data_IF_671070060439
#
_entry.id   IF_671070060439
#
_cell.length_a   1.000
_cell.length_b   1.000
_cell.length_c   1.000
_cell.angle_alpha   90.00
_cell.angle_beta   90.00
_cell.angle_gamma   90.00
#
_symmetry.space_group_name_H-M   'P 1'
#
loop_
_entity.id
_entity.type
_entity.pdbx_description
1 polymer ?
#
# COMPACT_ATOMS: atom_id res chain seq x y z
N UNK A 1 -2.21 -10.64 17.29
CA UNK A 1 -3.67 -10.78 17.69
C UNK A 1 -4.28 -11.71 17.85
N UNK A 2 -3.76 -12.78 17.57
CA UNK A 2 -4.56 -14.09 17.80
C UNK A 2 -4.42 -14.85 18.93
N UNK A 3 -3.12 -14.40 19.33
CA UNK A 3 -2.52 -15.15 20.65
C UNK A 3 -2.89 -14.46 21.92
N UNK A 4 -3.55 -12.80 21.36
CA UNK A 4 -3.79 -12.34 22.97
C UNK A 4 -5.87 -12.28 22.58
N UNK A 5 -6.45 -12.18 22.14
CA UNK A 5 -7.62 -11.96 21.80
C UNK A 5 -8.22 -13.27 21.66
N UNK A 6 -7.91 -15.14 21.46
CA UNK A 6 -8.17 -16.26 21.16
C UNK A 6 -9.39 -15.78 19.99
N UNK A 7 -9.17 -14.54 18.84
CA UNK A 7 -9.94 -14.62 17.49
C UNK A 7 -9.53 -15.11 16.63
N UNK A 8 -9.86 -15.85 15.72
CA UNK A 8 -9.61 -16.27 14.23
C UNK A 8 -9.33 -14.81 13.69
N UNK A 9 -8.20 -15.20 13.01
CA UNK A 9 -7.78 -13.99 12.08
C UNK A 9 -7.31 -14.59 11.15
N UNK A 10 -7.79 -13.84 9.80
CA UNK A 10 -7.27 -13.85 8.41
C UNK A 10 -6.53 -13.02 7.81
N UNK A 11 -5.13 -13.06 7.57
CA UNK A 11 -4.61 -12.17 6.67
C UNK A 11 -5.32 -12.22 5.29
N UNK A 12 -5.38 -10.61 4.58
CA UNK A 12 -6.19 -10.58 3.49
C UNK A 12 -5.11 -9.31 2.65
N UNK A 13 -4.79 -9.78 2.05
CA UNK A 13 -4.25 -8.93 1.03
C UNK A 13 -4.21 -7.76 0.11
N UNK A 14 -4.01 -6.64 0.29
CA UNK A 14 -4.51 -5.46 -0.44
C UNK A 14 -4.57 -5.52 -2.14
N UNK A 15 -5.55 -5.51 -2.77
CA UNK A 15 -5.50 -5.42 -4.24
C UNK A 15 -4.47 -4.09 -4.62
N UNK A 16 -3.96 -4.37 -6.02
CA UNK A 16 -3.38 -3.61 -6.84
C UNK A 16 -4.62 -2.41 -7.39
N UNK A 17 -4.12 -1.00 -6.97
CA UNK A 17 -4.67 0.24 -7.23
C UNK A 17 -5.38 0.65 -8.78
N UNK A 18 -4.64 0.19 -9.79
CA UNK A 18 -4.73 0.30 -10.82
C UNK A 18 -4.26 -0.63 -11.95
N UNK A 19 -4.46 -0.95 -13.38
CA UNK A 19 -3.27 -1.85 -14.32
C UNK A 19 -2.94 -0.63 -15.12
N UNK A 20 -1.84 -0.82 -15.74
CA UNK A 20 -1.18 0.29 -16.66
C UNK A 20 -0.77 -0.82 -17.92
N UNK A 21 -1.02 -0.69 -19.03
CA UNK A 21 -0.38 -1.55 -20.61
C UNK A 21 1.17 -0.77 -20.69
N UNK A 22 1.58 0.04 -20.10
CA UNK A 22 2.83 0.99 -20.26
C UNK A 22 3.94 0.55 -19.26
N UNK A 23 4.99 0.00 -19.32
CA UNK A 23 6.29 -0.75 -18.60
C UNK A 23 7.13 0.16 -18.48
N UNK A 24 8.06 -0.16 -17.57
CA UNK A 24 9.42 0.47 -17.56
C UNK A 24 10.62 0.03 -18.69
N UNK A 25 11.30 0.90 -18.73
CA UNK A 25 12.43 0.70 -19.38
C UNK A 25 13.42 0.44 -18.87
N UNK A 26 13.62 -1.15 -18.38
CA UNK A 26 14.89 -1.94 -18.11
C UNK A 26 16.07 -1.14 -18.38
N UNK A 27 16.67 -0.30 -19.33
CA UNK A 27 18.29 -0.07 -19.72
C UNK A 27 17.98 1.33 -18.97
N UNK A 28 17.06 1.83 -18.31
CA UNK A 28 17.09 3.19 -17.69
C UNK A 28 17.77 3.28 -16.50
N UNK A 29 18.51 3.58 -16.49
CA UNK A 29 19.62 4.13 -15.06
C UNK A 29 19.05 5.28 -14.07
N UNK A 30 17.93 4.41 -13.47
CA UNK A 30 16.98 5.16 -12.51
C UNK A 30 16.51 4.35 -11.54
N UNK A 31 16.96 4.94 -10.44
CA UNK A 31 16.23 4.12 -9.16
C UNK A 31 15.11 5.12 -8.80
N UNK A 32 14.20 4.51 -8.21
CA UNK A 32 12.88 5.70 -7.97
C UNK A 32 12.98 4.93 -6.41
N UNK A 33 11.95 6.04 -5.76
CA UNK A 33 11.37 6.06 -4.73
C UNK A 33 10.33 6.93 -4.17
N UNK A 34 8.80 6.22 -4.32
CA UNK A 34 7.90 6.72 -3.93
C UNK A 34 7.31 7.18 -2.72
N UNK A 35 7.73 8.00 -1.81
CA UNK A 35 7.35 7.82 -0.19
C UNK A 35 7.07 9.41 0.39
N UNK A 36 6.05 9.12 1.42
CA UNK A 36 5.98 10.63 2.36
C UNK A 36 7.53 10.71 2.76
N UNK A 37 8.01 11.82 3.20
CA UNK A 37 8.84 12.18 3.97
C UNK A 37 9.17 12.24 5.48
N UNK A 38 9.09 10.72 6.03
CA UNK A 38 8.66 10.66 7.79
C UNK A 38 9.93 9.72 7.94
N UNK A 39 9.78 9.55 9.11
CA UNK A 39 10.85 8.27 9.71
C UNK A 39 10.85 7.69 9.37
N UNK A 40 9.37 6.56 9.61
CA UNK A 40 9.23 5.62 8.83
C UNK A 40 9.32 4.85 7.87
N UNK A 41 10.14 6.20 6.43
CA UNK A 41 10.41 5.74 5.12
C UNK A 41 11.67 5.51 4.87
N UNK A 42 12.70 5.76 6.11
CA UNK A 42 14.38 5.30 5.91
C UNK A 42 14.69 6.11 4.52
N UNK A 43 14.41 7.47 4.57
CA UNK A 43 15.28 8.04 4.11
C UNK A 43 16.84 8.38 3.83
N UNK A 44 16.54 8.60 5.64
CA UNK A 44 18.32 8.86 6.01
C UNK A 44 18.90 7.72 5.63
N UNK A 45 18.34 6.21 5.76
CA UNK A 45 18.89 4.79 5.29
C UNK A 45 19.39 4.92 3.78
N UNK A 46 18.17 5.62 2.83
CA UNK A 46 18.39 5.85 1.62
C UNK A 46 19.58 6.31 1.55
N UNK A 47 19.85 8.08 2.14
CA UNK A 47 20.93 8.28 1.91
C UNK A 47 21.87 7.96 2.18
N UNK A 48 22.55 7.38 3.25
CA UNK A 48 23.91 6.70 3.28
C UNK A 48 23.67 5.28 2.34
N UNK A 49 22.58 4.65 1.87
CA UNK A 49 23.04 3.85 0.96
C UNK A 49 23.72 4.08 -0.37
N UNK A 50 22.73 5.13 -0.65
CA UNK A 50 22.85 5.75 -2.40
C UNK A 50 24.50 5.97 -2.22
N UNK A 51 24.81 7.14 -0.86
CA UNK A 51 26.27 7.46 -0.78
C UNK A 51 27.31 6.66 -1.05
N UNK A 52 26.61 5.15 -0.58
CA UNK A 52 27.98 3.90 -0.70
C UNK A 52 27.85 3.48 -2.16
N UNK A 53 26.77 3.78 -2.74
CA UNK A 53 26.33 3.33 -4.03
C UNK A 53 27.43 4.09 -5.36
N UNK A 54 26.97 5.36 -4.80
CA UNK A 54 28.14 6.48 -5.80
C UNK A 54 29.45 6.36 -5.90
N UNK A 55 30.18 5.87 -4.75
CA UNK A 55 31.34 5.72 -4.51
C UNK A 55 31.86 4.78 -5.74
N UNK A 56 30.96 3.97 -6.64
CA UNK A 56 31.03 2.26 -7.16
C UNK A 56 30.52 2.50 -8.17
N UNK A 57 29.85 3.86 -8.53
CA UNK A 57 28.76 3.77 -9.55
C UNK A 57 28.66 5.23 -9.97
N UNK A 58 28.89 6.27 -11.11
CA UNK A 58 29.05 7.33 -11.58
C UNK A 58 27.80 7.34 -12.14
N UNK A 59 26.99 6.56 -13.39
CA UNK A 59 25.89 6.74 -13.98
C UNK A 59 24.43 7.21 -13.33
N UNK A 60 23.75 6.16 -12.47
CA UNK A 60 22.98 6.27 -12.42
C UNK A 60 22.49 7.08 -11.48
N UNK A 61 21.02 7.72 -11.08
CA UNK A 61 20.37 8.50 -10.25
C UNK A 61 19.12 7.77 -9.69
N UNK A 62 19.13 9.11 -8.77
CA UNK A 62 17.63 8.56 -8.00
C UNK A 62 16.91 9.69 -8.10
N UNK A 63 15.73 9.44 -8.27
CA UNK A 63 14.55 10.20 -8.21
C UNK A 63 13.80 9.91 -7.29
N UNK A 64 13.62 10.97 -6.40
CA UNK A 64 12.06 10.82 -5.12
C UNK A 64 10.97 11.84 -5.31
N UNK A 65 10.00 11.02 -5.02
CA UNK A 65 8.93 11.69 -5.37
C UNK A 65 8.25 11.46 -3.56
N UNK A 66 7.30 12.45 -3.38
CA UNK A 66 6.46 12.69 -2.49
C UNK A 66 7.24 14.26 -1.16
N UNK A 67 6.64 14.21 -0.22
CA UNK A 67 6.56 14.99 0.42
C UNK A 67 6.32 14.83 1.90
N UNK A 68 6.83 15.52 2.79
CA UNK A 68 6.73 15.81 4.57
C UNK A 68 7.35 16.20 4.89
N UNK A 69 7.43 16.36 6.44
CA UNK A 69 7.97 16.72 7.32
C UNK A 69 9.36 16.81 7.21
N UNK A 70 10.21 15.69 6.89
CA UNK A 70 11.50 15.51 6.55
C UNK A 70 12.55 15.69 5.74
N UNK A 71 11.88 16.92 4.67
CA UNK A 71 12.20 17.24 3.21
C UNK A 71 13.37 18.10 3.62
N UNK A 72 13.40 18.89 4.29
CA UNK A 72 14.66 19.94 4.06
C UNK A 72 15.60 19.32 5.11
N UNK A 73 15.33 18.51 5.67
CA UNK A 73 16.26 17.50 6.64
C UNK A 73 17.25 16.32 5.11
N UNK A 74 16.48 15.46 4.71
CA UNK A 74 16.94 14.61 3.49
C UNK A 74 17.85 15.81 2.69
N UNK A 75 17.14 16.54 1.79
CA UNK A 75 17.93 17.97 1.08
C UNK A 75 19.15 17.99 1.54
N UNK A 76 18.86 18.15 2.64
CA UNK A 76 20.18 18.64 3.06
C UNK A 76 21.57 17.70 3.85
N UNK A 77 21.10 16.28 4.43
CA UNK A 77 22.02 15.42 4.15
C UNK A 77 22.23 14.77 3.23
N UNK A 78 21.70 14.73 1.94
CA UNK A 78 22.50 14.72 0.55
C UNK A 78 23.43 15.92 0.09
N UNK A 79 23.56 17.01 0.09
CA UNK A 79 24.05 17.78 -0.31
C UNK A 79 25.51 17.54 0.86
N UNK A 80 25.00 17.79 2.45
CA UNK A 80 26.38 17.01 3.37
C UNK A 80 27.26 15.91 2.93
N UNK A 81 26.65 14.72 2.59
CA UNK A 81 27.36 13.85 1.32
C UNK A 81 27.74 13.87 0.20
N UNK A 82 27.62 14.75 -0.65
CA UNK A 82 28.05 15.20 -1.82
C UNK A 82 27.58 14.21 -3.15
N UNK A 83 26.21 14.25 -2.74
CA UNK A 83 25.33 13.22 -3.82
C UNK A 83 23.90 13.84 -4.14
N UNK A 84 23.89 15.31 -4.24
CA UNK A 84 22.99 15.91 -4.38
C UNK A 84 22.75 16.37 -5.81
N UNK A 85 23.78 16.26 -6.46
CA UNK A 85 23.65 16.23 -7.89
C UNK A 85 23.22 14.65 -8.76
N UNK A 86 23.47 13.61 -8.02
CA UNK A 86 22.64 12.50 -8.24
C UNK A 86 20.96 12.48 -7.75
N UNK A 87 20.96 12.95 -6.51
CA UNK A 87 19.31 12.91 -6.25
C UNK A 87 18.38 14.05 -6.66
N UNK A 88 17.19 13.68 -7.72
CA UNK A 88 16.45 14.33 -7.79
C UNK A 88 14.93 14.45 -7.13
N UNK A 89 14.80 15.45 -6.32
CA UNK A 89 14.45 15.51 -5.23
C UNK A 89 12.77 16.32 -5.97
N UNK A 90 11.95 15.14 -6.44
CA UNK A 90 11.02 15.50 -7.48
C UNK A 90 9.50 16.63 -6.38
N UNK A 91 9.38 16.61 -5.61
CA UNK A 91 7.98 16.53 -4.52
C UNK A 91 6.99 15.92 -5.08
N UNK A 92 5.90 16.81 -4.37
CA UNK A 92 4.48 15.99 -4.59
C UNK A 92 4.16 16.19 -6.32
N UNK A 93 3.49 15.29 -6.72
CA UNK A 93 3.21 15.21 -7.96
C UNK A 93 2.18 14.69 -8.35
N UNK A 94 1.07 15.33 -8.98
CA UNK A 94 0.21 14.64 -9.61
C UNK A 94 0.09 13.84 -11.35
N UNK A 95 1.62 13.48 -11.53
CA UNK A 95 1.91 12.85 -12.92
C UNK A 95 3.19 11.71 -12.07
N UNK A 96 2.64 10.69 -11.12
CA UNK A 96 3.81 9.87 -10.72
C UNK A 96 4.66 8.94 -11.37
N UNK A 97 2.97 8.48 -12.81
CA UNK A 97 3.30 7.22 -13.26
C UNK A 97 4.72 7.81 -14.55
N UNK A 98 4.70 8.83 -15.22
CA UNK A 98 6.61 9.42 -15.32
C UNK A 98 7.52 8.60 -15.07
N UNK A 99 7.34 8.74 -13.70
CA UNK A 99 8.67 8.46 -13.04
C UNK A 99 9.29 7.30 -12.93
N UNK A 100 7.95 5.87 -12.59
CA UNK A 100 7.75 4.57 -12.88
C UNK A 100 8.50 4.69 -14.10
N UNK A 101 8.10 5.34 -14.59
CA UNK A 101 8.12 4.21 -16.74
C UNK A 101 9.77 5.31 -16.65
N UNK A 102 10.07 5.83 -16.44
CA UNK A 102 11.61 6.44 -16.25
C UNK A 102 12.76 5.63 -16.00
N UNK A 103 12.17 4.69 -14.78
CA UNK A 103 12.71 3.90 -13.71
C UNK A 103 13.12 2.55 -14.33
N UNK A 104 13.94 2.28 -13.46
CA UNK A 104 14.19 0.69 -13.71
C UNK A 104 14.36 -0.60 -12.49
N UNK A 105 14.46 0.43 -11.35
CA UNK A 105 14.58 -0.27 -9.85
C UNK A 105 13.76 0.59 -9.13
N UNK A 106 13.02 -0.27 -8.28
CA UNK A 106 11.84 0.64 -7.12
C UNK A 106 12.93 0.48 -5.58
N UNK A 107 13.10 1.84 -4.66
CA UNK A 107 13.58 1.67 -3.84
C UNK A 107 12.73 1.90 -2.75
N UNK A 108 12.70 0.67 -1.49
CA UNK A 108 12.00 1.07 -0.47
C UNK A 108 12.62 0.98 1.22
N UNK A 109 13.33 1.69 1.88
CA UNK A 109 13.87 1.38 2.69
C UNK A 109 13.14 1.62 4.24
N UNK A 110 12.04 1.54 3.89
CA UNK A 110 11.16 2.00 4.93
C UNK A 110 11.52 0.99 6.34
N UNK A 111 11.74 1.57 7.93
CA UNK A 111 11.83 0.65 8.81
C UNK A 111 10.55 0.11 9.15
N UNK A 112 9.00 0.71 8.85
CA UNK A 112 8.26 -0.56 9.16
C UNK A 112 6.90 -0.33 7.83
N UNK A 113 6.63 -1.01 7.61
CA UNK A 113 4.92 -1.08 6.65
C UNK A 113 4.11 -2.31 7.20
N UNK A 114 2.76 -1.43 6.73
CA UNK A 114 2.12 -2.83 7.09
C UNK A 114 1.47 -3.58 5.66
N UNK A 115 0.83 -2.51 4.38
CA UNK A 115 1.15 -3.33 3.38
C UNK A 115 1.71 -2.03 2.32
N UNK A 116 2.35 -1.89 1.68
CA UNK A 116 2.93 -1.13 0.64
C UNK A 116 2.38 -1.27 -0.46
N UNK A 117 1.35 -0.15 -0.68
CA UNK A 117 0.96 -0.31 -2.05
C UNK A 117 1.71 0.31 -2.94
N UNK A 118 2.62 1.29 -3.18
CA UNK A 118 3.65 1.20 -4.23
C UNK A 118 4.97 0.31 -4.64
N UNK A 119 4.76 -0.41 -3.98
CA UNK A 119 5.22 -2.04 -4.06
C UNK A 119 4.62 -2.62 -5.42
N UNK A 120 3.10 -2.23 -5.51
CA UNK A 120 2.02 -3.17 -6.57
C UNK A 120 2.53 -1.96 -7.43
N UNK A 121 2.29 -0.94 -7.26
CA UNK A 121 2.61 0.10 -8.32
C UNK A 121 3.60 -0.37 -8.82
N UNK A 122 4.94 -0.07 -8.51
CA UNK A 122 6.27 -0.25 -9.23
C UNK A 122 6.31 -1.66 -9.84
N UNK A 123 5.48 -3.07 -9.42
CA UNK A 123 5.69 -4.19 -10.17
C UNK A 123 4.14 -4.15 -11.69
N UNK A 124 3.34 -3.05 -11.29
CA UNK A 124 2.77 -2.97 -12.20
C UNK A 124 3.43 -2.66 -13.49
N UNK A 125 4.05 -1.38 -13.06
CA UNK A 125 5.32 -0.61 -14.42
C UNK A 125 6.25 -1.77 -14.39
N UNK A 126 6.52 -2.67 -13.91
CA UNK A 126 7.44 -3.75 -14.10
C UNK A 126 8.90 -3.48 -13.57
N UNK A 127 9.04 -2.41 -12.31
CA UNK A 127 10.03 -2.26 -11.66
C UNK A 127 10.47 -3.50 -10.62
N UNK A 128 11.75 -4.03 -10.45
CA UNK A 128 12.44 -4.89 -9.68
C UNK A 128 12.71 -3.94 -8.62
N UNK A 129 12.09 -4.44 -7.24
CA UNK A 129 12.09 -3.88 -5.50
C UNK A 129 12.99 -4.31 -4.81
N UNK A 130 13.45 -3.11 -4.30
CA UNK A 130 14.55 -3.45 -3.27
C UNK A 130 13.52 -3.02 -1.99
N UNK A 131 13.57 -3.93 -0.96
CA UNK A 131 13.11 -3.21 0.04
C UNK A 131 13.88 -4.26 0.81
N UNK A 132 14.01 -3.33 2.96
CA UNK A 132 14.16 -4.16 3.77
C UNK A 132 13.13 -5.20 4.08
N UNK A 133 13.95 -6.64 4.18
CA UNK A 133 12.54 -7.59 4.97
C UNK A 133 12.14 -6.80 6.01
N UNK A 134 11.13 -5.97 6.21
CA UNK A 134 10.14 -5.95 7.38
C UNK A 134 8.67 -5.56 7.12
N UNK A 135 8.49 -6.43 8.30
CA UNK A 135 6.49 -6.79 7.96
C UNK A 135 6.12 -8.04 7.23
N UNK A 136 5.58 -7.61 6.28
CA UNK A 136 4.58 -8.51 5.29
C UNK A 136 5.98 -8.78 3.82
N UNK A 137 7.26 -8.31 4.28
CA UNK A 137 7.11 -7.86 2.81
C UNK A 137 7.73 -9.28 1.81
N UNK A 138 8.08 -10.70 2.43
CA UNK A 138 7.92 -11.59 1.79
C UNK A 138 6.82 -12.48 1.63
N UNK A 139 5.54 -11.49 1.69
CA UNK A 139 4.54 -12.19 1.37
C UNK A 139 4.29 -11.55 -0.16
N UNK A 140 4.95 -10.36 -0.71
CA UNK A 140 4.65 -9.54 -1.73
C UNK A 140 6.11 -9.39 -2.51
N UNK A 141 6.94 -9.50 -2.04
CA UNK A 141 8.75 -9.50 -2.82
C UNK A 141 8.94 -11.15 -2.59
N UNK A 142 9.19 -11.70 -4.26
CA UNK A 142 9.90 -12.64 -4.13
C UNK A 142 11.51 -12.95 -4.30
N UNK A 143 12.13 -12.72 -3.26
CA UNK A 143 13.62 -12.24 -3.10
C UNK A 143 14.72 -12.98 -4.10
N UNK A 144 15.72 -12.28 -5.21
CA UNK A 144 15.75 -12.97 -6.32
C UNK A 144 15.08 -13.35 -7.18
N UNK A 145 14.21 -13.28 -7.30
CA UNK A 145 13.31 -13.11 -8.68
C UNK A 145 12.34 -11.78 -9.06
N UNK A 146 11.87 -11.09 -7.71
CA UNK A 146 10.92 -9.85 -8.25
C UNK A 146 11.83 -8.89 -7.80
N UNK A 147 12.62 -8.71 -6.93
CA UNK A 147 13.73 -8.04 -6.28
C UNK A 147 14.14 -8.72 -5.22
N UNK A 148 14.89 -7.81 -4.10
CA UNK A 148 15.85 -8.23 -2.79
C UNK A 148 15.61 -7.80 -2.11
N UNK A 149 15.20 -8.60 -1.08
CA UNK A 149 15.22 -8.29 0.51
C UNK A 149 16.40 -8.03 1.68
N UNK A 150 16.79 -7.52 1.66
CA UNK A 150 18.25 -7.20 2.44
C UNK A 150 17.72 -7.39 3.75
N UNK A 151 18.45 -7.44 5.06
CA UNK A 151 17.92 -7.76 6.13
C UNK A 151 17.81 -5.87 6.52
N UNK A 152 16.87 -6.14 7.79
CA UNK A 152 15.96 -4.81 8.06
C UNK A 152 17.62 -4.06 8.32
N UNK A 153 17.65 -2.40 7.80
CA UNK A 153 18.57 -1.71 7.98
C UNK A 153 19.96 -1.80 7.82
N UNK A 154 20.04 -3.36 7.33
CA UNK A 154 21.70 -3.42 6.89
C UNK A 154 21.68 -2.68 5.81
N UNK A 155 22.12 -1.60 5.56
CA UNK A 155 22.74 -0.51 4.15
C UNK A 155 23.50 -1.08 3.02
N UNK A 156 24.57 -1.69 4.12
CA UNK A 156 25.65 -2.27 3.09
C UNK A 156 25.15 -3.26 2.31
N UNK A 157 24.28 -4.43 2.94
CA UNK A 157 23.79 -5.14 1.64
C UNK A 157 22.11 -4.76 0.99
N UNK A 158 21.76 -3.65 1.09
CA UNK A 158 20.82 -2.40 0.20
C UNK A 158 21.96 -2.36 -1.05
N UNK A 159 22.71 -1.22 -0.34
CA UNK A 159 23.82 -1.25 -1.49
C UNK A 159 24.18 -1.96 -2.42
N UNK A 160 24.56 -3.32 -1.82
CA UNK A 160 25.11 -4.69 -2.51
C UNK A 160 24.09 -5.19 -3.53
N UNK A 161 22.63 -5.17 -3.29
CA UNK A 161 21.51 -5.09 -4.05
C UNK A 161 21.42 -4.36 -4.86
N UNK A 162 21.46 -2.70 -5.13
CA UNK A 162 21.40 -1.83 -5.95
C UNK A 162 22.67 -2.16 -7.05
N UNK A 163 24.02 -2.43 -6.41
CA UNK A 163 24.77 -2.24 -7.67
C UNK A 163 24.63 -3.70 -8.44
N UNK A 164 24.22 -4.97 -7.78
CA UNK A 164 23.57 -5.97 -8.63
C UNK A 164 22.69 -5.46 -9.45
N UNK A 165 21.47 -5.09 -9.44
CA UNK A 165 20.24 -4.25 -10.10
C UNK A 165 21.12 -3.32 -11.29
N UNK A 166 22.35 -2.65 -11.09
CA UNK A 166 22.68 -1.52 -11.39
C UNK A 166 23.75 -1.98 -12.89
N UNK A 167 24.75 -3.24 -12.61
CA UNK A 167 25.21 -3.42 -13.33
C UNK A 167 24.92 -4.97 -14.25
N UNK A 168 23.54 -5.33 -13.95
CA UNK A 168 23.60 -6.60 -14.51
C UNK A 168 21.81 -6.42 -15.26
N UNK A 169 21.74 -5.32 -16.72
CA UNK A 169 20.67 -5.48 -17.11
C UNK A 169 19.79 -6.46 -17.55
N UNK A 170 20.41 -7.99 -17.81
CA UNK A 170 19.10 -8.98 -18.24
C UNK A 170 18.81 -9.20 -17.36
N UNK A 171 19.65 -9.67 -15.54
CA UNK A 171 18.60 -10.13 -14.92
C UNK A 171 17.96 -8.83 -14.58
N UNK A 172 17.78 -7.74 -14.48
CA UNK A 172 16.69 -6.14 -14.17
C UNK A 172 15.83 -6.88 -15.18
N UNK A 173 15.55 -7.30 -16.64
CA UNK A 173 14.91 -7.39 -17.78
C UNK A 173 14.17 -8.58 -17.07
N UNK A 174 14.82 -9.67 -16.15
CA UNK A 174 14.27 -10.89 -15.93
C UNK A 174 13.27 -10.87 -14.93
N UNK A 175 13.81 -9.99 -14.00
CA UNK A 175 13.22 -9.59 -13.03
C UNK A 175 11.85 -8.80 -13.03
N UNK A 176 11.91 -7.75 -14.06
CA UNK A 176 11.20 -6.75 -14.71
C UNK A 176 9.82 -7.75 -15.24
N UNK A 177 9.90 -8.83 -16.03
CA UNK A 177 8.40 -9.86 -16.50
C UNK A 177 8.29 -10.44 -15.31
N UNK A 178 9.33 -11.03 -14.08
CA UNK A 178 8.53 -11.35 -13.09
C UNK A 178 7.94 -10.59 -12.15
N UNK A 179 8.01 -9.11 -11.96
CA UNK A 179 7.45 -8.43 -11.48
C UNK A 179 6.27 -7.87 -11.63
N UNK A 180 6.09 -7.72 -13.55
CA UNK A 180 4.67 -7.96 -14.24
C UNK A 180 4.00 -8.75 -14.16
N UNK A 181 4.26 -10.13 -13.99
CA UNK A 181 3.87 -11.80 -13.80
C UNK A 181 3.31 -11.60 -12.20
N UNK A 182 3.72 -11.03 -11.35
CA UNK A 182 3.55 -10.62 -9.59
C UNK A 182 2.61 -9.91 -9.69
N UNK A 183 2.54 -8.91 -10.24
CA UNK A 183 1.54 -8.05 -10.01
C UNK A 183 0.03 -8.35 -10.04
N UNK A 184 -0.24 -9.71 -10.78
CA UNK A 184 -1.26 -10.27 -10.99
C UNK A 184 -2.02 -11.19 -9.50
N UNK A 185 -0.96 -11.26 -9.03
CA UNK A 185 -1.79 -11.52 -7.58
C UNK A 185 -2.22 -11.18 -6.72
N UNK A 186 -1.83 -9.53 -6.85
CA UNK A 186 -3.03 -8.69 -6.44
C UNK A 186 -4.05 -7.99 -7.32
N UNK A 187 -4.42 -8.93 -8.14
CA UNK A 187 -5.97 -8.14 -9.35
C UNK A 187 -6.84 -8.17 -8.24
N UNK A 188 -7.86 -7.23 -8.73
CA UNK A 188 -8.86 -6.62 -7.58
C UNK A 188 -9.86 -8.21 -7.25
N UNK A 189 -10.02 -8.81 -8.44
CA UNK A 189 -10.65 -10.10 -8.66
C UNK A 189 -10.61 -11.06 -7.55
N UNK A 190 -8.90 -11.23 -7.60
CA UNK A 190 -8.80 -12.42 -6.51
C UNK A 190 -8.97 -11.62 -4.86
N UNK A 191 -8.96 -10.11 -4.69
CA UNK A 191 -9.38 -9.54 -3.14
C UNK A 191 -10.83 -10.20 -3.14
N UNK A 192 -11.40 -9.22 -3.99
CA UNK A 192 -12.65 -9.52 -4.30
C UNK A 192 -13.17 -11.44 -3.61
N UNK A 193 -12.68 -11.57 -4.23
CA UNK A 193 -12.89 -13.49 -4.58
C UNK A 193 -12.30 -14.08 -3.18
N UNK A 194 -11.49 -13.64 -2.47
CA UNK A 194 -11.01 -13.42 -1.06
C UNK A 194 -11.92 -13.22 -0.32
N UNK A 195 -12.24 -12.28 -0.54
CA UNK A 195 -12.91 -11.12 0.29
C UNK A 195 -14.63 -12.18 0.62
N UNK A 196 -14.64 -12.69 -0.52
CA UNK A 196 -16.59 -13.27 -0.87
C UNK A 196 -16.34 -14.55 0.01
N UNK A 197 -15.47 -15.15 0.04
CA UNK A 197 -14.78 -16.26 0.84
C UNK A 197 -15.37 -16.11 2.25
N UNK A 198 -14.24 -15.15 2.45
CA UNK A 198 -14.37 -14.63 3.81
C UNK A 198 -15.86 -14.25 4.61
N UNK A 199 -16.46 -13.25 3.48
CA UNK A 199 -18.03 -12.87 4.13
C UNK A 199 -19.12 -14.28 4.13
N UNK A 200 -18.96 -15.32 3.18
CA UNK A 200 -19.50 -16.26 3.16
C UNK A 200 -19.84 -17.34 4.23
N UNK A 201 -18.42 -17.63 4.47
CA UNK A 201 -18.31 -17.72 6.10
C UNK A 201 -18.47 -17.77 7.15
N UNK A 202 -18.46 -16.46 7.72
CA UNK A 202 -18.51 -15.66 8.44
C UNK A 202 -20.53 -15.66 8.46
N UNK A 203 -20.72 -14.85 7.25
CA UNK A 203 -22.58 -14.80 7.50
C UNK A 203 -23.07 -16.50 7.51
N UNK A 204 -22.31 -17.42 6.86
CA UNK A 204 -22.98 -19.24 7.21
C UNK A 204 -22.69 -19.40 8.85
N UNK A 205 -21.43 -19.08 9.62
CA UNK A 205 -21.93 -19.11 10.76
C UNK A 205 -22.92 -18.34 11.04
N UNK A 206 -24.02 -18.88 11.63
CA UNK A 206 -25.00 -17.92 12.44
C UNK A 206 -24.60 -17.87 13.78
N UNK A 207 -24.47 -16.77 13.92
CA UNK A 207 -24.31 -16.19 15.34
C UNK A 207 -22.67 -16.57 15.91
N UNK A 208 -21.87 -15.49 15.82
CA UNK A 208 -20.90 -15.19 16.66
C UNK A 208 -20.98 -14.33 17.45
N UNK A 209 -22.24 -14.42 17.72
CA UNK A 209 -22.44 -13.27 18.70
C UNK A 209 -22.43 -13.52 20.49
N UNK A 210 -21.44 -13.29 20.91
CA UNK A 210 -21.89 -13.72 22.71
C UNK A 210 -22.77 -13.98 23.05
N UNK A 211 -23.06 -15.14 23.36
CA UNK A 211 -24.07 -15.61 23.99
C UNK A 211 -24.15 -15.84 25.39
N UNK A 212 -23.06 -14.85 25.99
CA UNK A 212 -23.44 -15.00 27.49
C UNK A 212 -22.87 -14.09 28.33
N UNK A 213 -23.90 -13.37 28.93
CA UNK A 213 -23.45 -12.33 29.39
C UNK A 213 -22.48 -11.90 30.99
N UNK A 214 -21.92 -13.13 31.63
CA UNK A 214 -20.52 -12.93 31.79
C UNK A 214 -19.28 -12.38 31.11
N UNK A 215 -19.58 -13.10 29.59
CA UNK A 215 -18.46 -12.53 28.84
C UNK A 215 -18.29 -10.76 28.81
N UNK A 216 -19.66 -10.81 28.46
CA UNK A 216 -20.05 -9.27 27.91
C UNK A 216 -19.86 -8.25 29.00
N UNK A 217 -20.18 -8.82 30.21
CA UNK A 217 -19.12 -8.13 31.55
C UNK A 217 -17.88 -8.07 31.70
N UNK A 218 -16.71 -9.66 31.68
CA UNK A 218 -15.63 -9.30 31.34
C UNK A 218 -15.05 -8.57 30.66
N UNK A 219 -15.56 -8.47 28.79
CA UNK A 219 -15.54 -7.52 27.98
C UNK A 219 -15.45 -5.89 28.24
N UNK A 220 -16.48 -5.69 28.92
CA UNK A 220 -16.55 -3.97 29.38
C UNK A 220 -15.49 -3.56 30.32
N UNK A 221 -15.23 -4.24 31.34
CA UNK A 221 -13.76 -3.66 32.03
C UNK A 221 -12.85 -3.67 31.55
N UNK A 222 -12.65 -4.33 30.46
CA UNK A 222 -11.01 -4.67 30.06
C UNK A 222 -11.27 -4.20 28.44
N UNK A 223 -12.25 -3.78 27.21
CA UNK A 223 -12.74 -3.16 26.25
C UNK A 223 -13.62 -2.35 26.05
N UNK A 224 -13.68 -1.01 26.34
CA UNK A 224 -15.09 -0.54 27.01
C UNK A 224 -15.57 -0.12 25.48
N UNK A 225 -14.58 -0.10 24.16
CA UNK A 225 -15.25 0.57 22.84
C UNK A 225 -16.02 -0.87 22.09
N UNK A 226 -15.28 -2.36 22.50
CA UNK A 226 -15.88 -2.96 22.05
C UNK A 226 -17.43 -3.25 22.87
N UNK A 227 -17.61 -2.75 23.80
CA UNK A 227 -18.90 -3.19 24.31
C UNK A 227 -19.80 -1.81 23.93
N UNK A 228 -19.23 -1.08 23.63
CA UNK A 228 -19.90 -0.06 22.76
C UNK A 228 -20.39 -0.51 21.61
N UNK A 229 -19.33 -0.85 20.85
CA UNK A 229 -20.15 -1.49 19.12
C UNK A 229 -20.70 -2.75 19.54
N UNK A 230 -20.93 -3.38 21.12
CA UNK A 230 -21.49 -4.58 20.83
C UNK A 230 -22.84 -4.37 21.37
N UNK A 231 -23.27 -3.19 21.78
CA UNK A 231 -24.69 -2.29 22.52
C UNK A 231 -25.16 -2.38 20.99
N UNK A 232 -24.22 -1.22 20.25
CA UNK A 232 -24.78 -1.08 19.32
C UNK A 232 -24.99 -1.41 17.65
N UNK A 233 -24.75 -2.91 17.87
CA UNK A 233 -25.21 -4.13 17.06
C UNK A 233 -26.49 -4.19 17.10
N UNK A 234 -26.64 -4.44 18.53
CA UNK A 234 -27.98 -5.09 19.26
C UNK A 234 -29.21 -4.26 18.63
N UNK A 235 -28.67 -2.79 19.38
CA UNK A 235 -29.70 -1.85 19.15
C UNK A 235 -30.34 -1.02 17.60
N UNK A 236 -29.13 -1.52 16.32
CA UNK A 236 -29.49 -0.98 15.24
C UNK A 236 -29.54 -2.56 14.49
N UNK A 237 -30.85 -3.03 13.38
CA UNK A 237 -30.45 -3.90 12.59
C UNK A 237 -29.44 -3.67 11.56
N UNK A 238 -28.46 -4.61 11.15
CA UNK A 238 -27.58 -4.61 9.48
C UNK A 238 -28.80 -4.48 8.95
N UNK A 239 -28.62 -3.69 7.97
CA UNK A 239 -29.66 -3.65 6.79
C UNK A 239 -28.72 -4.24 5.73
N UNK A 240 -29.68 -5.27 5.19
CA UNK A 240 -29.32 -5.77 4.14
C UNK A 240 -28.85 -5.07 3.01
N UNK A 241 -27.64 -5.66 1.92
CA UNK A 241 -27.48 -4.93 0.46
C UNK A 241 -27.35 -3.31 0.79
N UNK A 242 -26.38 -3.65 2.22
CA UNK A 242 -25.33 -1.94 2.35
C UNK A 242 -24.45 -2.20 2.69
N UNK A 243 -23.29 -1.15 1.85
CA UNK A 243 -21.87 -1.46 2.19
C UNK A 243 -21.54 -0.37 2.40
N UNK A 244 -20.96 -0.05 3.53
CA UNK A 244 -20.14 1.01 4.70
C UNK A 244 -18.51 1.21 4.19
N UNK A 245 -18.33 2.31 3.73
CA UNK A 245 -16.82 2.38 3.56
C UNK A 245 -16.21 3.49 4.11
N UNK A 246 -15.22 3.79 4.90
CA UNK A 246 -14.42 4.12 5.57
C UNK A 246 -12.71 4.29 5.41
N UNK A 247 -12.41 5.66 5.08
CA UNK A 247 -10.85 5.64 4.68
C UNK A 247 -10.47 6.74 5.54
N UNK A 248 -9.01 6.27 6.74
CA UNK A 248 -8.51 7.14 7.61
C UNK A 248 -9.49 8.13 8.23
N UNK A 249 -10.28 7.23 8.90
CA UNK A 249 -11.67 7.87 9.73
C UNK A 249 -11.82 8.68 9.02
N UNK A 250 -12.62 8.72 8.03
CA UNK A 250 -13.20 9.44 6.59
C UNK A 250 -12.83 11.08 6.14
N UNK A 251 -11.15 10.62 6.43
CA UNK A 251 -10.77 11.99 5.54
C UNK A 251 -10.75 11.71 3.92
N UNK A 252 -11.43 10.99 3.34
CA UNK A 252 -11.63 10.67 1.35
C UNK A 252 -11.63 9.52 1.13
N UNK A 253 -12.21 9.43 -0.09
CA UNK A 253 -12.73 8.20 -0.90
C UNK A 253 -11.29 7.99 -1.81
N UNK A 254 -10.36 7.21 -1.03
CA UNK A 254 -8.98 7.01 -0.74
C UNK A 254 -8.72 5.28 -0.45
N UNK A 255 -7.43 4.96 -1.05
CA UNK A 255 -6.86 3.42 -0.48
C UNK A 255 -8.30 2.38 -1.55
N UNK A 256 -7.76 1.14 -0.52
CA UNK A 256 -8.37 -0.05 -0.93
C UNK A 256 -10.14 0.05 -0.67
N UNK A 257 -10.65 0.77 -0.02
CA UNK A 257 -12.25 0.92 0.13
C UNK A 257 -12.84 1.73 -1.01
N UNK A 258 -12.16 2.88 -1.56
CA UNK A 258 -12.14 3.41 -2.98
C UNK A 258 -11.96 2.56 -4.00
N UNK A 259 -11.05 1.92 -4.27
CA UNK A 259 -10.71 0.62 -5.59
C UNK A 259 -11.84 -0.21 -5.51
N UNK A 260 -12.64 -0.76 -4.07
CA UNK A 260 -13.56 -1.47 -4.01
C UNK A 260 -14.77 -1.45 -4.34
N UNK A 261 -14.95 0.17 -4.15
CA UNK A 261 -16.21 0.60 -4.83
C UNK A 261 -16.16 0.83 -5.56
N UNK A 262 -15.81 1.46 -6.85
CA UNK A 262 -15.06 1.48 -7.65
C UNK A 262 -15.66 -0.31 -8.43
N UNK A 263 -14.92 -0.89 -8.34
CA UNK A 263 -15.09 -2.37 -8.45
C UNK A 263 -17.01 -2.44 -8.58
N UNK A 264 -17.25 -2.34 -7.34
CA UNK A 264 -18.54 -2.90 -6.85
C UNK A 264 -19.51 -2.17 -7.63
N UNK A 265 -19.29 -0.76 -7.79
CA UNK A 265 -20.27 0.17 -8.78
C UNK A 265 -20.89 -0.75 -9.74
N UNK A 266 -19.62 -1.21 -10.61
CA UNK A 266 -19.42 -1.83 -12.01
C UNK A 266 -20.28 -2.60 -12.26
N UNK A 267 -20.71 -3.55 -11.04
CA UNK A 267 -21.13 -5.20 -11.41
C UNK A 267 -22.57 -5.15 -11.05
N UNK A 268 -23.47 -6.35 -11.97
CA UNK A 268 -24.59 -5.94 -12.37
C UNK A 268 -25.09 -6.47 -10.76
N UNK A 269 -24.66 -7.51 -9.82
CA UNK A 269 -25.04 -8.01 -8.99
C UNK A 269 -25.13 -7.21 -7.45
N UNK A 270 -24.09 -6.34 -7.63
CA UNK A 270 -23.83 -5.03 -6.50
C UNK A 270 -25.21 -4.08 -6.89
N UNK A 271 -26.08 -3.85 -8.07
CA UNK A 271 -26.47 -2.65 -8.06
C UNK A 271 -27.94 -2.59 -7.49
N UNK A 272 -28.31 -3.17 -6.88
CA UNK A 272 -29.17 -3.16 -5.43
C UNK A 272 -28.98 -2.89 -4.07
N UNK A 273 -27.69 -2.79 -4.21
CA UNK A 273 -27.13 -2.65 -3.10
C UNK A 273 -26.80 -0.80 -2.80
N UNK A 274 -26.54 -0.68 -1.31
CA UNK A 274 -26.47 0.63 -0.79
C UNK A 274 -25.24 1.19 -0.63
N UNK A 275 -24.11 1.91 -1.46
CA UNK A 275 -23.11 2.19 -1.09
C UNK A 275 -22.88 3.69 -0.16
N UNK A 276 -22.38 3.43 1.29
CA UNK A 276 -22.51 4.36 1.69
C UNK A 276 -20.64 5.02 2.51
N UNK A 277 -20.73 6.19 2.06
CA UNK A 277 -19.18 7.00 2.60
C UNK A 277 -19.17 7.64 3.79
N UNK A 278 -18.47 7.04 4.29
CA UNK A 278 -18.09 7.59 5.79
C UNK A 278 -17.06 8.61 6.07
N UNK A 279 -17.51 10.05 5.68
CA UNK A 279 -16.16 11.54 5.04
C UNK A 279 -16.73 12.36 6.82
N UNK A 280 -15.41 12.66 7.16
CA UNK A 280 -15.04 13.84 8.31
C UNK A 280 -15.18 14.80 7.44
N UNK A 281 -15.13 15.33 6.58
CA UNK A 281 -15.34 16.51 5.41
C UNK A 281 -15.79 16.57 4.45
N UNK A 282 -16.61 17.18 4.11
CA UNK A 282 -17.57 16.92 2.77
C UNK A 282 -17.01 18.41 1.59
N UNK A 283 -16.70 19.54 2.56
CA UNK A 283 -15.91 20.44 1.26
C UNK A 283 -14.35 20.06 0.90
N UNK A 284 -13.48 19.06 1.89
CA UNK A 284 -12.44 18.89 1.29
C UNK A 284 -12.83 17.09 0.07
N UNK A 285 -14.24 16.93 0.34
CA UNK A 285 -14.28 15.82 -0.74
C UNK A 285 -15.19 16.01 -1.79
N UNK A 286 -15.61 17.27 -1.72
CA UNK A 286 -16.72 17.72 -2.94
C UNK A 286 -16.52 17.24 -4.43
N UNK A 287 -15.43 17.32 -4.43
CA UNK A 287 -15.19 17.07 -5.95
C UNK A 287 -15.52 15.30 -6.41
N UNK A 288 -15.54 14.47 -5.22
CA UNK A 288 -15.43 12.71 -5.43
C UNK A 288 -16.94 12.97 -4.84
N UNK A 289 -17.43 13.55 -4.01
CA UNK A 289 -18.97 13.33 -3.98
C UNK A 289 -19.50 14.06 -5.29
N UNK A 290 -19.66 14.94 -6.05
CA UNK A 290 -20.18 15.63 -7.28
C UNK A 290 -19.79 14.26 -8.00
N UNK A 291 -19.02 13.48 -7.94
CA UNK A 291 -18.83 12.27 -9.44
C UNK A 291 -19.66 11.75 -8.84
N UNK A 292 -20.20 10.85 -7.14
CA UNK A 292 -20.87 10.14 -7.37
C UNK A 292 -22.12 9.92 -6.75
N UNK A 293 -22.82 11.49 -6.88
CA UNK A 293 -23.91 11.68 -5.69
C UNK A 293 -25.45 11.59 -6.69
N UNK A 294 -24.98 11.78 -8.41
CA UNK A 294 -25.86 10.89 -9.34
C UNK A 294 -26.06 9.25 -9.28
N UNK A 295 -25.38 8.45 -8.58
CA UNK A 295 -25.52 7.67 -8.43
C UNK A 295 -26.77 7.15 -6.95
N UNK A 296 -28.23 6.61 -7.98
CA UNK A 296 -29.53 6.91 -6.60
C UNK A 296 -28.90 5.63 -5.55
N UNK A 297 -27.63 4.78 -5.35
CA UNK A 297 -27.55 3.89 -4.48
C UNK A 297 -26.24 3.94 -3.63
N UNK A 298 -26.06 5.41 -4.41
CA UNK A 298 -24.13 6.18 -3.41
C UNK A 298 -25.20 6.57 -2.28
N UNK A 299 -24.52 6.88 -1.50
CA UNK A 299 -25.20 7.57 -0.31
C UNK A 299 -23.60 8.22 0.54
N UNK A 300 -23.38 9.30 1.08
CA UNK A 300 -22.19 10.34 1.90
C UNK A 300 -23.11 10.44 3.30
N UNK A 301 -22.37 10.72 4.64
CA UNK A 301 -22.49 10.63 5.71
C UNK A 301 -21.58 11.03 6.56
#
# INVERSE_FOLDING_TARGET
YKKFLDIDTEVKINPRSFVSERKCDPKSKRFLMATRFVYAKGLDLMMESFEEFCKQDDEWQLDIIGAGDLWNQIVADAKRRGIEDRVNFVGYTNEPEKYYLNSSVFLLPSRWEGWPMVIMEAFEFGLPVIAFHTGAMDLIIDDGKTGYLPEAFDTKKFTDAMLKLAHDEELRREMSRNAIWKSEDFAIEKAVKEWNRLFNRVMGIKTFYMKNEEQILECREKYPLRTSYAEFVKEYQIRDNTILYEAFGGRGMICNPYALFLYLLEKEEYQDYTHIWVLEDFEDNRKQIEKYEQYPNVRFV
#
